data_IF_224328585653
#
_entry.id   IF_224328585653
#
_cell.length_a   1.000
_cell.length_b   1.000
_cell.length_c   1.000
_cell.angle_alpha   90.00
_cell.angle_beta   90.00
_cell.angle_gamma   90.00
#
_symmetry.space_group_name_H-M   'P 1'
#
loop_
_entity.id
_entity.type
_entity.pdbx_description
1 polymer ?
#
# COMPACT_ATOMS: atom_id res chain seq x y z
N UNK A 1 -0.62 -10.94 -0.05
CA UNK A 1 -0.06 -11.87 0.22
C UNK A 1 0.01 -11.62 2.25
N UNK A 2 1.16 -10.65 2.15
CA UNK A 2 1.93 -10.44 3.17
C UNK A 2 0.44 -9.99 4.26
N UNK A 3 -0.09 -8.66 3.78
CA UNK A 3 -1.53 -8.34 4.92
C UNK A 3 -2.16 -8.78 4.75
N UNK A 4 -2.87 -9.93 4.54
CA UNK A 4 -3.70 -11.08 4.61
C UNK A 4 -3.17 -12.16 5.71
N UNK A 5 -1.66 -12.44 5.42
CA UNK A 5 -1.35 -13.26 6.45
C UNK A 5 -0.81 -12.56 7.88
N UNK A 6 -1.04 -11.32 8.10
CA UNK A 6 -0.59 -10.71 8.59
C UNK A 6 -2.33 -9.94 9.85
N UNK A 7 -3.47 -10.25 8.82
CA UNK A 7 -4.85 -9.91 9.22
C UNK A 7 -5.44 -11.26 9.72
N UNK A 8 -4.98 -12.20 9.42
CA UNK A 8 -5.50 -13.39 9.15
C UNK A 8 -6.39 -14.28 11.01
N UNK A 9 -5.49 -13.79 11.75
CA UNK A 9 -5.88 -14.36 13.30
C UNK A 9 -6.63 -13.26 13.51
N UNK A 10 -6.99 -12.12 13.13
CA UNK A 10 -7.75 -11.45 13.15
C UNK A 10 -9.28 -10.85 12.56
N UNK A 11 -9.31 -11.89 12.01
CA UNK A 11 -10.37 -11.86 10.66
C UNK A 11 -11.98 -12.11 11.47
N UNK A 12 -12.10 -12.32 12.58
CA UNK A 12 -13.18 -12.73 13.01
C UNK A 12 -13.72 -12.12 14.21
N UNK A 13 -12.75 -10.74 14.59
CA UNK A 13 -12.96 -10.18 15.62
C UNK A 13 -13.70 -9.02 14.91
N UNK A 14 -15.34 -8.01 16.13
CA UNK A 14 -15.73 -7.35 14.86
C UNK A 14 -14.88 -6.12 14.24
N UNK A 15 -15.24 -5.52 13.42
CA UNK A 15 -14.63 -4.26 13.10
C UNK A 15 -14.95 -2.74 13.74
N UNK A 16 -15.64 -3.24 14.73
CA UNK A 16 -14.97 -1.94 15.68
C UNK A 16 -14.22 -2.14 16.82
N UNK A 17 -13.79 -3.67 16.81
CA UNK A 17 -12.21 -3.88 18.14
C UNK A 17 -11.23 -3.93 16.92
N UNK A 18 -11.56 -4.53 16.07
CA UNK A 18 -10.31 -4.35 15.12
C UNK A 18 -10.77 -4.03 13.51
N UNK A 19 -9.99 -2.71 13.22
CA UNK A 19 -10.12 -2.24 11.44
C UNK A 19 -8.75 -2.63 11.14
N UNK A 20 -8.88 -2.99 9.51
CA UNK A 20 -8.54 -3.44 8.76
C UNK A 20 -7.93 -2.15 8.04
N UNK A 21 -7.00 -1.79 7.57
CA UNK A 21 -6.76 -0.37 6.48
C UNK A 21 -5.62 -0.79 5.23
N UNK A 22 -6.03 -1.29 4.16
CA UNK A 22 -5.46 -1.59 2.81
C UNK A 22 -4.81 -0.80 2.16
N UNK A 23 -3.44 -0.33 2.25
CA UNK A 23 -2.74 0.93 1.24
C UNK A 23 -2.50 0.24 0.00
N UNK A 24 -3.25 0.93 -1.05
CA UNK A 24 -2.46 0.67 -2.66
C UNK A 24 -1.58 1.89 -2.89
N UNK A 25 -1.12 1.40 -4.04
CA UNK A 25 -0.04 2.59 -4.49
C UNK A 25 -0.93 3.47 -5.64
N UNK A 26 -0.73 4.73 -5.23
CA UNK A 26 -1.61 5.82 -5.50
C UNK A 26 -0.89 6.18 -6.87
N UNK A 27 0.49 5.87 -7.25
CA UNK A 27 1.44 6.23 -8.40
C UNK A 27 1.77 8.01 -7.97
N UNK A 28 2.61 8.29 -8.79
CA UNK A 28 3.22 9.70 -9.16
C UNK A 28 2.14 10.26 -9.34
N UNK A 29 2.14 11.84 -8.29
CA UNK A 29 1.27 12.73 -8.18
C UNK A 29 0.58 13.52 -9.42
N UNK A 30 1.55 13.75 -10.34
CA UNK A 30 1.28 14.00 -11.63
C UNK A 30 0.97 13.16 -13.02
N UNK A 31 0.74 11.98 -12.82
CA UNK A 31 0.43 10.43 -13.22
C UNK A 31 -0.98 10.32 -13.26
N UNK A 32 -1.90 9.68 -14.18
CA UNK A 32 -3.16 8.90 -14.05
C UNK A 32 -2.53 7.61 -13.68
N UNK A 33 -1.56 7.08 -13.89
CA UNK A 33 -1.23 5.76 -13.76
C UNK A 33 -1.57 5.52 -12.31
N UNK A 34 -1.59 4.13 -11.62
CA UNK A 34 -2.12 4.01 -10.29
C UNK A 34 -2.10 2.42 -10.77
N UNK A 35 -1.50 1.61 -9.31
CA UNK A 35 -1.67 0.51 -8.87
C UNK A 35 -2.64 0.55 -7.56
N UNK A 36 -4.00 0.94 -7.82
CA UNK A 36 -5.12 0.74 -6.60
C UNK A 36 -6.14 0.79 -7.12
N UNK A 37 -6.61 -0.47 -7.57
CA UNK A 37 -7.47 -0.76 -7.78
C UNK A 37 -9.06 -0.57 -7.10
N UNK A 38 -8.16 -0.78 -5.98
CA UNK A 38 -9.80 -1.14 -4.88
C UNK A 38 -9.92 0.31 -4.42
N UNK A 39 -9.26 1.44 -3.81
CA UNK A 39 -9.29 2.76 -3.70
C UNK A 39 -10.10 3.65 -5.11
N UNK A 40 -9.36 3.60 -6.22
CA UNK A 40 -10.45 4.52 -7.33
C UNK A 40 -11.20 3.85 -7.90
N UNK A 41 -11.81 2.38 -7.43
CA UNK A 41 -13.01 2.50 -7.87
C UNK A 41 -12.88 1.34 -9.83
N UNK A 42 -12.01 0.47 -9.86
CA UNK A 42 -11.78 -0.57 -11.09
C UNK A 42 -13.00 -1.37 -11.12
N UNK A 43 -13.11 -1.75 -12.46
CA UNK A 43 -14.28 -3.15 -12.84
C UNK A 43 -13.30 -4.54 -12.49
N UNK A 44 -14.83 -5.07 -12.05
CA UNK A 44 -14.34 -6.83 -11.94
C UNK A 44 -13.82 -7.03 -13.21
N UNK A 45 -13.14 -7.72 -13.57
CA UNK A 45 -12.09 -8.49 -14.94
C UNK A 45 -11.46 -9.72 -14.40
N UNK A 46 -11.30 -10.33 -15.26
CA UNK A 46 -10.41 -11.48 -15.03
C UNK A 46 -8.90 -11.46 -15.52
N UNK A 47 -7.82 -11.62 -14.05
CA UNK A 47 -6.40 -11.63 -14.77
C UNK A 47 -5.76 -12.23 -14.10
N UNK A 48 -5.09 -12.93 -14.79
CA UNK A 48 -3.93 -14.73 -14.23
C UNK A 48 -5.08 -15.25 -13.93
N UNK A 49 -6.00 -15.51 -14.82
CA UNK A 49 -7.21 -16.38 -13.92
C UNK A 49 -8.06 -16.76 -12.76
N UNK A 50 -8.25 -14.95 -12.63
CA UNK A 50 -9.11 -14.94 -11.48
C UNK A 50 -9.87 -14.01 -11.23
N UNK A 51 -11.18 -13.98 -11.03
CA UNK A 51 -11.99 -12.92 -11.15
C UNK A 51 -11.38 -11.86 -9.63
N UNK A 52 -11.37 -10.47 -10.06
CA UNK A 52 -10.58 -9.79 -9.37
C UNK A 52 -10.72 -8.23 -9.48
N UNK A 53 -10.47 -6.92 -9.21
CA UNK A 53 -11.39 -6.09 -9.48
C UNK A 53 -9.54 -5.39 -10.28
N UNK A 54 -10.14 -5.06 -11.27
CA UNK A 54 -8.67 -4.52 -12.51
C UNK A 54 -8.68 -3.23 -12.71
N UNK A 55 -7.21 -2.37 -12.99
CA UNK A 55 -7.37 -1.05 -13.83
C UNK A 55 -7.84 -1.88 -15.11
N UNK A 56 -8.35 -1.58 -16.24
CA UNK A 56 -8.86 -1.89 -17.42
C UNK A 56 -9.80 -0.18 -17.85
N UNK A 57 -9.84 -0.06 -19.29
CA UNK A 57 -9.92 1.12 -20.14
C UNK A 57 -11.83 0.48 -20.49
N UNK A 58 -12.53 1.44 -20.99
CA UNK A 58 -13.59 0.82 -21.84
C UNK A 58 -14.21 -0.11 -22.12
N UNK A 59 -12.99 -0.91 -22.88
CA UNK A 59 -12.89 -2.03 -24.01
C UNK A 59 -12.43 -3.59 -22.81
N UNK A 60 -12.24 -2.97 -21.90
CA UNK A 60 -11.74 -4.15 -20.71
C UNK A 60 -10.26 -4.77 -20.90
N UNK A 61 -9.39 -3.77 -21.36
CA UNK A 61 -7.95 -4.11 -21.93
C UNK A 61 -7.65 -3.43 -20.51
N UNK A 62 -6.38 -4.39 -19.84
CA UNK A 62 -5.94 -3.74 -18.61
C UNK A 62 -4.67 -2.69 -19.39
N UNK A 63 -4.85 -1.76 -18.07
CA UNK A 63 -4.56 -0.49 -18.11
C UNK A 63 -2.74 -0.90 -17.55
N UNK A 64 -1.97 -0.07 -18.02
CA UNK A 64 -0.52 0.31 -17.87
C UNK A 64 -0.79 0.98 -16.11
N UNK A 65 0.16 0.49 -15.01
CA UNK A 65 0.27 0.83 -13.79
C UNK A 65 1.62 1.88 -14.06
N UNK A 66 1.67 2.32 -12.39
CA UNK A 66 3.04 3.06 -12.49
C UNK A 66 2.77 3.47 -10.42
N UNK A 67 4.13 2.67 -10.49
CA UNK A 67 4.46 3.22 -9.14
C UNK A 67 6.49 2.71 -8.90
N UNK A 68 6.54 3.49 -7.40
CA UNK A 68 8.08 3.46 -7.21
C UNK A 68 8.27 2.11 -6.56
N UNK A 69 7.13 1.15 -5.75
CA UNK A 69 7.52 0.00 -5.26
C UNK A 69 7.07 -0.80 -6.54
N UNK A 70 7.91 -1.83 -6.31
CA UNK A 70 8.04 -3.21 -7.83
C UNK A 70 6.86 -3.51 -7.40
N UNK A 71 6.61 -3.97 -5.52
CA UNK A 71 5.50 -5.05 -5.40
C UNK A 71 4.44 -4.91 -4.98
N UNK A 72 4.02 -3.61 -5.47
CA UNK A 72 2.69 -2.96 -5.46
C UNK A 72 2.08 -2.62 -6.89
N UNK A 73 2.69 -1.97 -8.05
CA UNK A 73 2.84 -2.17 -9.35
C UNK A 73 2.43 -3.03 -10.11
N UNK A 74 0.82 -3.00 -9.96
CA UNK A 74 0.50 -4.33 -10.58
C UNK A 74 -1.49 -3.65 -10.69
N UNK A 75 -1.79 -4.13 -11.84
CA UNK A 75 -3.13 -3.87 -12.04
C UNK A 75 -4.35 -4.24 -11.57
N UNK A 76 -3.85 -5.26 -10.94
CA UNK A 76 -5.11 -6.18 -10.09
C UNK A 76 -4.92 -6.04 -8.33
N UNK A 77 -5.90 -7.21 -8.14
CA UNK A 77 -5.61 -7.53 -6.53
C UNK A 77 -6.26 -8.57 -6.20
N UNK A 78 -5.64 -9.47 -5.38
CA UNK A 78 -6.27 -10.50 -4.50
C UNK A 78 -7.93 -10.80 -4.98
N UNK A 79 -8.42 -11.95 -5.18
CA UNK A 79 -9.76 -11.94 -4.63
C UNK A 79 -10.21 -12.17 -3.26
N UNK A 80 -9.18 -12.01 -2.49
CA UNK A 80 -9.45 -12.54 -0.71
C UNK A 80 -9.85 -10.65 -0.52
N UNK A 81 -9.12 -9.93 -1.01
CA UNK A 81 -8.94 -8.34 -0.89
C UNK A 81 -10.12 -7.87 -1.70
N UNK A 82 -10.15 -7.99 -2.58
CA UNK A 82 -11.91 -7.47 -3.30
C UNK A 82 -13.15 -7.98 -2.42
N UNK A 83 -13.01 -9.49 -1.62
CA UNK A 83 -13.92 -9.88 -0.47
C UNK A 83 -14.05 -9.16 0.71
N UNK A 84 -13.00 -8.67 1.10
CA UNK A 84 -13.06 -7.93 2.14
C UNK A 84 -13.34 -6.34 1.87
N UNK A 85 -13.40 -6.11 0.98
CA UNK A 85 -13.62 -4.51 0.18
C UNK A 85 -15.29 -4.84 0.22
N UNK A 86 -15.75 -5.44 -0.49
CA UNK A 86 -16.96 -5.57 -1.06
C UNK A 86 -18.28 -6.04 0.49
N UNK A 87 -17.56 -6.86 1.35
CA UNK A 87 -18.11 -6.72 2.70
C UNK A 87 -17.98 -6.13 3.54
N UNK A 88 -17.16 -5.17 3.41
CA UNK A 88 -17.13 -3.77 4.26
C UNK A 88 -16.30 -4.53 5.35
N UNK A 89 -15.41 -5.48 5.41
CA UNK A 89 -14.50 -5.89 6.57
C UNK A 89 -13.25 -4.98 6.56
N UNK A 90 -13.05 -4.94 5.62
CA UNK A 90 -11.36 -3.55 5.09
C UNK A 90 -11.81 -2.71 4.18
N UNK A 91 -11.54 -1.65 4.61
CA UNK A 91 -11.28 0.09 4.29
C UNK A 91 -9.81 -0.06 3.40
N UNK A 92 -10.03 0.28 1.94
CA UNK A 92 -8.79 0.61 1.19
C UNK A 92 -8.99 2.34 0.93
N UNK A 93 -7.55 2.66 0.33
CA UNK A 93 -6.80 3.97 0.44
C UNK A 93 -5.73 3.47 0.06
N UNK A 94 -5.10 4.76 -0.70
CA UNK A 94 -4.02 5.09 -1.45
C UNK A 94 -2.82 6.07 -0.80
N UNK A 95 -1.08 5.65 -1.06
CA UNK A 95 -0.81 7.19 -0.94
C UNK A 95 -0.05 7.21 -2.07
N UNK A 96 0.62 8.28 -2.50
CA UNK A 96 1.43 8.47 -3.51
C UNK A 96 2.94 8.37 -3.95
N UNK A 97 3.28 8.24 -4.74
CA UNK A 97 4.71 7.68 -4.62
C UNK A 97 5.96 9.13 -3.59
N UNK A 98 5.38 10.04 -3.97
CA UNK A 98 6.06 10.69 -2.99
C UNK A 98 5.50 10.89 -1.35
N UNK A 99 4.35 10.49 -1.16
CA UNK A 99 3.67 10.19 -0.01
C UNK A 99 4.42 9.08 0.79
N UNK A 100 4.80 8.21 -0.20
CA UNK A 100 5.68 6.96 0.26
C UNK A 100 6.90 7.33 0.56
N UNK A 101 7.32 8.20 0.08
CA UNK A 101 8.54 8.40 -0.01
C UNK A 101 8.85 9.64 1.07
N UNK A 102 8.16 10.54 1.76
CA UNK A 102 8.00 11.23 2.78
C UNK A 102 7.81 10.30 4.12
N UNK A 103 7.15 9.08 3.90
CA UNK A 103 6.94 8.46 5.14
C UNK A 103 8.52 7.79 5.43
N UNK A 104 8.71 6.98 4.10
CA UNK A 104 10.16 6.54 4.39
C UNK A 104 11.34 7.46 5.34
N UNK A 105 11.49 8.64 4.72
CA UNK A 105 12.32 9.81 5.33
C UNK A 105 12.06 9.77 6.70
N UNK A 106 10.87 9.80 7.14
CA UNK A 106 10.36 10.62 8.51
C UNK A 106 10.84 8.99 9.57
N UNK A 107 10.31 7.75 8.98
CA UNK A 107 10.69 5.99 9.10
C UNK A 107 12.24 6.02 9.53
N UNK A 108 12.74 6.55 8.59
CA UNK A 108 14.51 6.43 8.46
C UNK A 108 15.09 7.08 9.50
N UNK A 109 14.80 8.84 9.64
CA UNK A 109 15.02 9.51 10.44
C UNK A 109 14.63 9.63 12.05
N UNK A 110 13.71 8.88 12.25
CA UNK A 110 13.22 8.72 13.96
C UNK A 110 13.11 7.78 14.06
N UNK A 111 12.65 6.48 13.63
CA UNK A 111 12.77 4.94 14.08
C UNK A 111 14.39 4.60 13.89
N UNK A 112 15.10 5.16 12.90
CA UNK A 112 15.86 4.53 12.48
C UNK A 112 16.30 2.70 11.41
N UNK A 113 14.35 2.64 11.15
CA UNK A 113 14.25 1.96 10.26
C UNK A 113 14.45 2.10 8.78
N UNK A 114 14.68 1.11 7.94
CA UNK A 114 14.63 1.46 6.59
C UNK A 114 13.65 0.48 5.87
N UNK A 115 12.14 0.71 5.99
CA UNK A 115 11.52 0.06 5.42
C UNK A 115 11.44 0.08 4.06
N UNK A 116 11.09 -1.13 3.35
CA UNK A 116 10.81 -0.85 1.96
C UNK A 116 9.87 -0.45 0.90
N UNK A 117 9.36 0.15 0.05
CA UNK A 117 9.01 1.14 -0.70
C UNK A 117 7.47 0.64 -0.12
N UNK A 118 6.73 -0.71 -0.19
CA UNK A 118 5.69 -1.32 0.44
C UNK A 118 5.05 -0.66 1.11
N UNK A 119 5.60 -1.05 2.66
CA UNK A 119 5.09 -0.48 3.90
C UNK A 119 5.10 0.97 3.92
N UNK A 120 6.37 1.52 3.22
CA UNK A 120 6.54 2.96 2.81
C UNK A 120 4.84 3.56 3.27
N UNK A 121 4.05 2.88 1.70
CA UNK A 121 2.43 3.32 1.76
C UNK A 121 1.62 3.82 2.26
N UNK A 122 1.53 2.13 3.35
CA UNK A 122 1.46 1.97 4.97
C UNK A 122 1.64 2.84 6.14
N UNK A 123 2.86 2.88 6.26
CA UNK A 123 3.49 4.14 7.07
C UNK A 123 2.89 5.62 6.65
N UNK A 124 2.72 6.35 5.51
CA UNK A 124 2.22 7.61 5.25
C UNK A 124 0.93 7.57 5.70
N UNK A 125 -0.12 6.73 5.61
CA UNK A 125 -1.28 6.74 5.88
C UNK A 125 -1.46 6.56 7.44
N UNK A 126 -0.64 5.58 8.26
CA UNK A 126 -0.84 5.40 9.60
C UNK A 126 -0.57 6.82 10.13
N UNK A 127 0.74 7.41 9.61
CA UNK A 127 0.55 9.02 10.51
C UNK A 127 -0.27 10.06 10.54
N UNK A 128 -0.90 9.61 9.12
CA UNK A 128 -1.96 10.26 9.13
C UNK A 128 -3.26 10.16 9.62
N UNK A 129 -3.80 8.60 9.73
CA UNK A 129 -5.23 8.36 10.88
C UNK A 129 -4.45 8.48 12.35
N UNK A 130 -3.43 8.10 12.51
CA UNK A 130 -3.14 8.71 13.75
C UNK A 130 -3.36 10.04 14.42
N UNK A 131 -3.18 10.59 13.58
CA UNK A 131 -3.64 12.11 14.33
C UNK A 131 -4.87 12.49 14.58
N UNK A 132 -5.76 11.75 13.74
CA UNK A 132 -7.44 11.51 14.49
C UNK A 132 -7.72 10.61 15.38
N UNK A 133 -6.99 10.08 15.98
CA UNK A 133 -7.26 8.83 17.38
C UNK A 133 -7.03 9.01 18.19
N UNK A 134 -7.45 8.59 19.06
CA UNK A 134 -7.52 8.55 20.82
C UNK A 134 -6.09 8.10 21.27
N UNK A 135 -5.47 8.48 21.83
CA UNK A 135 -4.30 8.03 22.70
C UNK A 135 -4.26 6.63 23.06
N UNK A 136 -5.69 6.19 23.21
CA UNK A 136 -5.21 4.65 23.84
C UNK A 136 -5.18 3.98 22.15
N UNK A 137 -5.76 4.45 21.35
CA UNK A 137 -5.34 3.64 19.89
C UNK A 137 -4.48 2.43 19.72
N UNK A 138 -4.27 1.77 19.42
CA UNK A 138 -3.16 0.94 18.96
C UNK A 138 -3.04 0.90 17.37
N UNK A 139 -2.29 1.50 16.86
CA UNK A 139 -2.16 0.99 15.39
C UNK A 139 -0.53 0.48 14.96
N UNK A 140 -1.33 -1.24 14.45
CA UNK A 140 -0.39 -1.56 14.24
C UNK A 140 0.09 -2.11 12.27
N UNK A 141 1.27 -1.69 12.13
CA UNK A 141 1.83 -1.54 10.74
C UNK A 141 2.27 -3.10 10.61
N UNK A 142 2.36 -3.44 9.05
CA UNK A 142 2.72 -4.55 8.74
C UNK A 142 4.08 -4.18 7.55
N UNK A 143 5.19 -4.05 8.53
CA UNK A 143 6.32 -3.49 7.80
C UNK A 143 7.13 -5.07 6.98
N UNK A 144 6.40 -4.91 6.28
CA UNK A 144 6.95 -6.02 5.50
C UNK A 144 8.47 -6.14 4.12
N UNK A 145 9.71 -6.69 4.19
CA UNK A 145 10.64 -6.24 3.41
C UNK A 145 11.30 -5.23 4.14
N UNK A 146 12.94 -5.08 3.47
CA UNK A 146 14.07 -4.45 3.60
C UNK A 146 14.24 -3.46 2.48
N UNK A 147 14.49 -1.84 2.99
CA UNK A 147 14.49 -1.10 2.03
C UNK A 147 16.28 -1.95 1.03
N UNK A 148 16.77 -2.42 1.16
CA UNK A 148 18.11 -2.96 0.57
C UNK A 148 17.39 -3.22 -1.40
N UNK A 149 16.40 -3.86 -1.34
CA UNK A 149 15.64 -4.36 -2.60
C UNK A 149 15.47 -2.83 -3.55
N UNK A 150 15.28 -1.79 -3.10
CA UNK A 150 14.84 -0.47 -3.58
C UNK A 150 15.51 0.54 -3.37
N UNK A 151 17.09 0.00 -3.32
CA UNK A 151 18.36 1.44 -3.15
C UNK A 151 18.48 2.12 -4.24
N UNK A 152 18.36 0.95 -5.45
CA UNK A 152 18.57 2.07 -6.70
C UNK A 152 17.54 3.14 -7.12
N UNK A 153 16.16 3.37 -6.52
CA UNK A 153 15.13 4.12 -6.75
C UNK A 153 15.32 5.35 -5.36
N UNK A 154 15.80 4.55 -4.46
CA UNK A 154 15.97 5.10 -2.94
C UNK A 154 17.19 6.67 -3.30
N UNK A 155 18.30 5.91 -3.66
CA UNK A 155 19.20 6.66 -4.21
C UNK A 155 19.20 7.77 -5.03
N UNK A 156 18.44 7.79 -6.26
CA UNK A 156 17.96 8.41 -7.52
C UNK A 156 16.91 9.54 -6.94
N UNK A 157 15.90 9.08 -6.40
CA UNK A 157 14.60 10.24 -5.73
C UNK A 157 14.98 10.50 -4.08
N UNK A 158 15.83 10.11 -3.27
CA UNK A 158 15.75 11.06 -2.11
C UNK A 158 17.89 11.35 -1.77
N UNK A 159 18.47 10.71 -2.81
CA UNK A 159 19.96 10.71 -2.74
C UNK A 159 20.90 9.96 -1.75
N UNK A 160 22.13 9.48 -1.64
CA UNK A 160 22.87 8.74 -0.91
C UNK A 160 22.55 8.17 0.15
N UNK A 161 22.46 9.75 1.37
CA UNK A 161 22.16 10.10 2.60
C UNK A 161 21.39 9.30 3.61
N UNK A 162 20.44 8.25 2.20
CA UNK A 162 19.53 8.04 2.68
C UNK A 162 19.82 5.98 2.80
N UNK A 163 20.35 5.86 2.27
CA UNK A 163 20.81 4.29 1.31
C UNK A 163 22.53 3.72 2.00
N UNK A 164 23.41 4.91 2.72
CA UNK A 164 24.58 4.38 3.49
C UNK A 164 24.03 3.70 5.01
N UNK A 165 24.34 2.59 4.51
CA UNK A 165 24.59 2.23 5.82
C UNK A 165 25.73 2.69 7.03
N UNK A 166 25.09 3.33 7.93
CA UNK A 166 25.90 3.91 8.66
C UNK A 166 27.13 2.83 9.46
#
# INVERSE_FOLDING_TARGET
SSSFGFWNEFMDYDKRQVEFIGVEAGGPKKSKKHAAPLTYGSKIGILHGAAQYVNQNSDGQIEETESISAGLDYPGISPLHCFLKDTKRARYTAASDEEALSAYKLVTKFEKLRPSLEPSHAFFVALKEAKKLSKNTVVVINSCGDAYKDRGILEERLGKKYVKSN
#
